data_IF_579005895462
#
_entry.id   IF_579005895462
#
_cell.length_a   1.000
_cell.length_b   1.000
_cell.length_c   1.000
_cell.angle_alpha   90.00
_cell.angle_beta   90.00
_cell.angle_gamma   90.00
#
_symmetry.space_group_name_H-M   'P 1'
#
loop_
_entity.id
_entity.type
_entity.pdbx_description
1 polymer ?
#
# COMPACT_ATOMS: atom_id res chain seq x y z
N UNK A 1 -24.92 -1.44 -17.35
CA UNK A 1 -24.21 -1.61 -15.94
C UNK A 1 -22.90 -1.07 -16.47
N UNK A 2 -22.13 -0.29 -16.04
CA UNK A 2 -21.27 0.62 -15.89
C UNK A 2 -19.61 -0.35 -15.30
N UNK A 3 -19.23 -0.85 -16.08
CA UNK A 3 -17.99 -1.42 -15.88
C UNK A 3 -16.96 -0.79 -14.69
N UNK A 4 -16.31 -1.26 -13.89
CA UNK A 4 -15.40 -1.07 -13.55
C UNK A 4 -14.67 0.32 -13.96
N UNK A 5 -13.92 1.19 -13.90
CA UNK A 5 -13.66 2.81 -14.09
C UNK A 5 -12.31 2.63 -13.98
N UNK A 6 -11.87 1.75 -13.17
CA UNK A 6 -9.63 2.14 -12.57
C UNK A 6 -9.67 0.96 -13.23
N UNK A 7 -8.85 1.09 -13.66
CA UNK A 7 -7.57 0.39 -14.22
C UNK A 7 -6.39 -0.20 -13.42
N UNK A 8 -5.61 0.84 -12.88
CA UNK A 8 -4.59 0.91 -11.77
C UNK A 8 -4.88 0.95 -10.40
N UNK A 9 -5.43 0.25 -9.66
CA UNK A 9 -5.46 0.17 -8.68
C UNK A 9 -4.19 0.26 -7.48
N UNK A 10 -4.21 1.35 -6.52
CA UNK A 10 -3.01 1.09 -5.53
C UNK A 10 -3.78 1.32 -4.56
N UNK A 11 -3.28 0.20 -3.68
CA UNK A 11 -3.64 -0.15 -2.26
C UNK A 11 -2.17 -0.53 -1.57
N UNK A 12 -2.78 0.27 -0.30
CA UNK A 12 -1.65 0.44 0.75
C UNK A 12 -1.80 -0.57 1.95
N UNK A 13 -0.72 -1.05 2.16
CA UNK A 13 -1.13 -2.34 3.32
C UNK A 13 -0.12 -1.84 4.34
N UNK A 14 0.01 -2.08 5.61
CA UNK A 14 0.63 -2.27 7.14
C UNK A 14 1.16 -3.51 7.44
N UNK A 15 0.47 -4.51 6.80
CA UNK A 15 1.09 -5.99 6.87
C UNK A 15 -0.09 -6.63 8.55
N UNK A 16 -0.88 -5.64 8.65
CA UNK A 16 -2.28 -5.78 9.95
C UNK A 16 -3.51 -6.73 9.06
N UNK A 17 -3.74 -7.30 9.33
CA UNK A 17 -5.42 -7.66 9.07
C UNK A 17 -6.41 -6.47 8.94
N UNK A 18 -5.92 -5.82 9.68
CA UNK A 18 -7.31 -4.35 9.64
C UNK A 18 -6.84 -3.89 7.92
N UNK A 19 -5.86 -3.79 7.55
CA UNK A 19 -5.06 -3.28 7.03
C UNK A 19 -5.79 -4.23 5.15
N UNK A 20 -5.62 -5.06 5.28
CA UNK A 20 -6.22 -6.52 4.60
C UNK A 20 -7.48 -6.16 4.10
N UNK A 21 -8.48 -5.62 4.91
CA UNK A 21 -9.64 -5.04 4.55
C UNK A 21 -10.01 -4.40 3.33
N UNK A 22 -8.87 -3.41 3.02
CA UNK A 22 -9.16 -2.91 1.75
C UNK A 22 -8.75 -4.12 0.32
N UNK A 23 -8.16 -4.86 0.99
CA UNK A 23 -8.22 -6.28 -0.13
C UNK A 23 -9.88 -6.41 -0.59
N UNK A 24 -10.80 -6.29 -0.06
CA UNK A 24 -12.27 -6.77 -0.22
C UNK A 24 -12.98 -5.90 -1.43
N UNK A 25 -12.46 -4.47 -1.21
CA UNK A 25 -12.45 -3.38 -2.11
C UNK A 25 -11.96 -3.44 -3.54
N UNK A 26 -10.33 -4.06 -3.42
CA UNK A 26 -10.20 -3.86 -4.29
C UNK A 26 -9.98 -5.14 -5.49
N UNK A 27 -10.71 -6.10 -4.81
CA UNK A 27 -11.12 -7.20 -5.33
C UNK A 27 -12.15 -6.83 -6.39
N UNK A 28 -13.25 -5.95 -5.56
CA UNK A 28 -14.34 -5.68 -6.65
C UNK A 28 -14.54 -4.81 -7.20
N UNK A 29 -13.25 -3.72 -6.92
CA UNK A 29 -13.11 -2.93 -8.34
C UNK A 29 -11.96 -2.85 -9.34
N UNK A 30 -11.42 -4.30 -8.66
CA UNK A 30 -10.73 -4.89 -9.73
C UNK A 30 -11.01 -6.05 -10.61
N UNK A 31 -12.52 -6.20 -11.33
CA UNK A 31 -13.27 -7.46 -12.01
C UNK A 31 -12.87 -7.01 -13.23
N UNK A 32 -12.67 -6.24 -13.67
CA UNK A 32 -12.78 -6.07 -15.53
C UNK A 32 -11.46 -6.24 -16.09
N UNK A 33 -11.75 -6.86 -17.32
CA UNK A 33 -10.44 -6.80 -18.11
C UNK A 33 -9.78 -5.66 -18.38
N UNK A 34 -8.14 -5.81 -18.30
CA UNK A 34 -7.49 -5.12 -18.26
C UNK A 34 -7.28 -3.93 -16.77
N UNK A 35 -7.91 -4.46 -15.89
CA UNK A 35 -7.44 -4.05 -14.20
C UNK A 35 -6.60 -4.54 -13.85
N UNK A 36 -5.70 -3.72 -13.05
CA UNK A 36 -4.36 -4.63 -12.24
C UNK A 36 -4.33 -3.52 -10.94
N UNK A 37 -3.96 -4.61 -9.80
CA UNK A 37 -4.40 -4.22 -8.77
C UNK A 37 -2.72 -4.38 -8.31
N UNK A 38 -2.21 -2.93 -7.17
CA UNK A 38 -0.80 -2.19 -7.17
C UNK A 38 -0.50 -2.79 -5.46
N UNK A 39 -0.42 -3.65 -5.16
CA UNK A 39 0.24 -3.55 -3.38
C UNK A 39 1.22 -2.64 -3.27
N UNK A 40 1.31 -1.75 -2.35
CA UNK A 40 2.28 -1.27 -1.74
C UNK A 40 2.67 -1.56 -0.04
N UNK A 41 3.59 -1.41 0.38
CA UNK A 41 3.86 -1.35 1.70
C UNK A 41 5.11 -0.39 1.99
N UNK A 42 5.21 0.33 2.78
CA UNK A 42 5.90 1.28 2.93
C UNK A 42 6.37 1.52 4.20
N UNK A 43 8.02 0.75 4.28
CA UNK A 43 8.53 1.14 5.39
C UNK A 43 9.39 2.02 5.69
N UNK A 44 9.65 2.52 7.20
CA UNK A 44 9.57 3.85 7.50
C UNK A 44 11.58 3.48 7.02
N UNK A 45 11.82 4.89 7.19
CA UNK A 45 13.29 4.44 6.91
C UNK A 45 13.84 4.38 8.76
N UNK A 46 15.41 3.53 8.51
CA UNK A 46 15.34 3.31 9.83
C UNK A 46 15.81 4.33 10.31
N UNK A 47 16.10 4.90 11.66
CA UNK A 47 16.75 6.12 12.22
C UNK A 47 18.12 5.16 12.94
N UNK A 48 19.13 6.05 12.85
CA UNK A 48 20.97 5.71 13.49
C UNK A 48 19.77 6.16 14.72
N UNK A 49 20.43 4.76 15.35
CA UNK A 49 19.95 4.89 16.69
C UNK A 49 21.36 4.29 17.60
N UNK A 50 21.63 6.04 18.29
CA UNK A 50 22.68 6.06 19.17
C UNK A 50 22.18 5.88 20.55
N UNK A 51 22.96 5.10 21.19
CA UNK A 51 23.28 4.14 22.62
C UNK A 51 24.60 5.24 23.39
N UNK A 52 24.36 5.87 24.20
CA UNK A 52 25.37 5.87 25.07
C UNK A 52 26.52 6.51 24.07
N UNK A 53 25.82 7.48 23.12
CA UNK A 53 26.72 8.48 21.57
C UNK A 53 27.41 7.35 20.94
N UNK A 54 26.97 6.21 20.99
CA UNK A 54 27.64 5.10 20.04
C UNK A 54 26.07 4.69 18.72
N UNK A 55 26.76 4.61 17.63
CA UNK A 55 25.88 4.13 16.83
C UNK A 55 25.30 3.05 16.85
N UNK A 56 24.41 2.34 17.54
CA UNK A 56 24.33 0.99 17.14
C UNK A 56 23.80 0.25 16.41
N UNK A 57 23.56 0.92 15.09
CA UNK A 57 22.98 -0.08 14.70
C UNK A 57 23.51 -0.20 13.01
N UNK A 58 23.81 -1.22 12.30
CA UNK A 58 23.81 -1.62 11.41
C UNK A 58 21.95 -1.25 10.42
N UNK A 59 22.26 0.12 10.14
CA UNK A 59 20.79 0.20 9.70
C UNK A 59 20.13 -0.53 8.34
N UNK A 60 21.39 -0.28 7.51
CA UNK A 60 21.28 -1.14 6.24
C UNK A 60 20.38 -2.61 6.64
N UNK A 61 21.31 -3.42 7.64
CA UNK A 61 20.49 -4.71 7.58
C UNK A 61 19.00 -4.30 8.29
N UNK A 62 18.92 -3.43 8.92
CA UNK A 62 17.60 -3.48 9.40
C UNK A 62 16.70 -3.27 8.31
N UNK A 63 16.86 -2.24 7.48
CA UNK A 63 16.07 -1.83 6.24
C UNK A 63 16.27 -3.03 5.71
N UNK A 64 17.03 -3.86 5.12
CA UNK A 64 17.29 -5.24 4.17
C UNK A 64 16.05 -6.10 4.91
N UNK A 65 16.38 -6.87 6.21
CA UNK A 65 15.34 -7.19 6.78
C UNK A 65 13.85 -7.35 6.76
N UNK A 66 13.28 -5.51 6.82
CA UNK A 66 12.23 -5.07 6.83
C UNK A 66 11.83 -5.39 5.59
N UNK A 67 12.27 -4.71 4.64
CA UNK A 67 12.05 -5.09 2.78
C UNK A 67 12.05 -6.52 2.97
N UNK A 68 12.49 -7.45 3.30
CA UNK A 68 12.29 -8.75 3.32
C UNK A 68 11.44 -9.09 3.60
N UNK A 69 10.78 -8.88 4.34
CA UNK A 69 9.92 -9.64 5.43
C UNK A 69 8.29 -9.07 4.58
N UNK A 70 8.49 -7.32 3.97
CA UNK A 70 7.22 -6.88 3.60
C UNK A 70 6.96 -7.75 2.18
N UNK A 71 8.39 -8.04 1.53
CA UNK A 71 8.14 -9.08 0.21
C UNK A 71 7.27 -10.04 0.08
N UNK A 72 7.65 -10.60 1.54
CA UNK A 72 7.25 -12.04 1.78
C UNK A 72 5.32 -11.65 2.03
N UNK A 73 5.34 -11.07 2.98
CA UNK A 73 4.11 -10.85 2.99
C UNK A 73 3.05 -10.42 1.74
N UNK A 74 3.55 -9.31 1.42
CA UNK A 74 2.74 -8.79 -0.22
C UNK A 74 3.13 -9.88 -0.95
N UNK A 75 3.84 -10.88 -0.77
CA UNK A 75 3.81 -12.14 -1.65
C UNK A 75 2.60 -13.16 -1.65
N UNK A 76 2.29 -13.22 -0.65
CA UNK A 76 1.22 -13.95 -0.42
C UNK A 76 0.03 -13.84 0.20
N UNK A 77 -0.46 -12.06 0.14
CA UNK A 77 -1.17 -11.76 -0.03
C UNK A 77 -1.68 -11.25 -1.73
N UNK A 78 -0.39 -11.58 -2.35
CA UNK A 78 -0.69 -11.11 -3.75
C UNK A 78 -1.15 -12.67 -4.95
N UNK A 79 -0.72 -14.06 -3.90
CA UNK A 79 -1.22 -14.79 -4.31
C UNK A 79 -3.48 -15.35 -4.00
N UNK A 80 -3.04 -14.96 -3.10
CA UNK A 80 -4.70 -14.95 -2.72
C UNK A 80 -5.24 -14.17 -3.63
N UNK A 81 -4.87 -12.90 -3.74
CA UNK A 81 -5.59 -12.59 -5.03
C UNK A 81 -5.60 -12.55 -6.74
N UNK A 82 -4.48 -13.80 -6.84
CA UNK A 82 -4.32 -14.18 -8.08
C UNK A 82 -5.04 -15.19 -8.09
N UNK A 83 -5.49 -16.35 -7.08
CA UNK A 83 -6.07 -17.51 -7.26
C UNK A 83 -7.77 -17.17 -7.39
N UNK A 84 -8.46 -15.11 -7.49
CA UNK A 84 -9.25 -15.09 -7.69
C UNK A 84 -9.61 -14.35 -8.63
N UNK A 85 -8.48 -14.60 -9.90
CA UNK A 85 -8.48 -14.17 -10.91
C UNK A 85 -8.23 -12.68 -11.43
N UNK A 86 -7.20 -12.27 -10.14
CA UNK A 86 -6.86 -10.89 -10.36
C UNK A 86 -5.47 -10.67 -10.51
N UNK A 87 -5.12 -9.91 -10.99
CA UNK A 87 -3.63 -9.05 -11.90
C UNK A 87 -3.52 -8.37 -10.80
N UNK A 88 -2.14 -8.90 -10.00
CA UNK A 88 -1.41 -8.11 -9.13
C UNK A 88 -0.23 -8.24 -8.91
N UNK A 89 0.63 -7.07 -8.40
CA UNK A 89 1.42 -6.42 -8.69
C UNK A 89 1.93 -6.28 -7.16
N UNK A 90 3.39 -6.14 -7.17
CA UNK A 90 3.50 -5.89 -5.56
C UNK A 90 4.91 -4.55 -5.69
N UNK A 91 4.60 -3.79 -4.27
CA UNK A 91 5.69 -2.80 -4.62
C UNK A 91 6.06 -2.66 -3.01
N UNK A 92 7.91 -2.37 -2.84
CA UNK A 92 8.26 -2.42 -1.11
C UNK A 92 8.62 -0.78 -1.24
N UNK A 93 8.97 0.01 -0.81
CA UNK A 93 9.66 1.39 -0.66
C UNK A 93 9.52 1.71 0.83
N UNK A 94 10.99 2.48 1.13
CA UNK A 94 11.41 3.17 2.22
C UNK A 94 10.96 4.54 2.18
N UNK A 95 11.11 4.93 3.02
CA UNK A 95 10.61 6.45 3.25
C UNK A 95 9.47 6.74 3.71
N UNK A 96 8.98 7.86 3.81
CA UNK A 96 7.93 9.03 4.39
C UNK A 96 6.18 8.64 3.87
N UNK A 97 5.42 7.95 4.33
CA UNK A 97 4.29 7.66 3.52
C UNK A 97 3.82 8.45 2.21
N UNK A 98 3.45 9.99 2.97
CA UNK A 98 2.62 10.98 2.11
C UNK A 98 3.86 10.93 0.94
N UNK A 99 4.89 11.07 0.80
CA UNK A 99 5.66 11.91 -0.53
C UNK A 99 5.79 10.51 -1.29
N UNK A 100 6.16 8.99 -0.75
CA UNK A 100 6.30 7.97 -1.06
C UNK A 100 4.95 7.74 -2.01
N UNK A 101 3.89 7.67 -0.87
CA UNK A 101 2.55 7.73 -2.01
C UNK A 101 2.26 8.49 -3.27
N UNK A 102 2.61 9.92 -3.35
CA UNK A 102 2.40 10.76 -3.96
C UNK A 102 3.65 10.08 -5.70
N UNK A 103 4.22 9.78 -5.23
CA UNK A 103 5.51 9.72 -6.12
C UNK A 103 5.20 7.72 -6.95
N UNK A 104 4.37 6.83 -5.88
CA UNK A 104 4.38 5.34 -6.88
C UNK A 104 2.94 5.86 -7.75
N UNK A 105 2.32 6.47 -7.17
CA UNK A 105 1.01 6.89 -8.01
C UNK A 105 1.43 7.01 -9.72
N UNK A 106 2.31 8.72 -9.31
CA UNK A 106 2.68 9.00 -10.71
C UNK A 106 3.69 8.08 -11.39
N UNK A 107 4.35 6.88 -10.40
CA UNK A 107 5.12 5.89 -11.19
C UNK A 107 4.02 4.87 -12.19
N UNK A 108 3.39 4.26 -11.11
CA UNK A 108 2.19 3.95 -12.16
C UNK A 108 1.04 4.06 -12.44
N UNK A 109 0.80 5.21 -12.23
CA UNK A 109 -0.06 6.25 -13.10
C UNK A 109 -1.27 5.20 -13.08
N UNK A 110 -1.54 4.99 -11.16
CA UNK A 110 -2.69 4.52 -10.56
C UNK A 110 -4.14 6.11 -10.95
N UNK A 111 -5.16 5.17 -10.49
CA UNK A 111 -5.74 6.04 -11.03
C UNK A 111 -7.25 5.77 -9.56
N UNK A 112 -6.74 5.43 -8.88
CA UNK A 112 -7.11 5.21 -7.57
C UNK A 112 -6.30 4.71 -6.55
N UNK A 113 -6.29 5.06 -5.02
CA UNK A 113 -6.04 4.40 -3.91
C UNK A 113 -6.86 4.22 -3.05
N UNK A 114 -6.84 2.82 -2.79
CA UNK A 114 -7.54 2.35 -1.66
C UNK A 114 -6.88 1.83 -0.27
N UNK A 115 -7.37 2.10 0.50
CA UNK A 115 -6.47 1.62 2.11
C UNK A 115 -7.73 1.54 3.15
N UNK A 116 -7.56 0.83 4.05
CA UNK A 116 -8.43 1.13 5.33
C UNK A 116 -8.20 2.07 6.32
N UNK A 117 -9.55 2.65 6.94
CA UNK A 117 -9.56 3.46 7.26
C UNK A 117 -9.27 2.99 8.89
N UNK A 118 -8.72 4.15 9.61
CA UNK A 118 -8.00 3.77 11.18
C UNK A 118 -6.90 3.37 10.50
N UNK A 119 -6.14 2.61 9.88
CA UNK A 119 -4.54 2.37 10.15
C UNK A 119 -3.70 3.42 9.91
N UNK A 120 -2.70 3.49 11.87
CA UNK A 120 -2.35 4.76 11.59
C UNK A 120 -1.12 4.65 10.89
N UNK A 121 -0.55 3.75 10.33
CA UNK A 121 0.95 4.33 9.40
C UNK A 121 0.45 5.28 8.42
N UNK A 122 -1.07 4.91 7.77
CA UNK A 122 -1.31 5.73 6.90
C UNK A 122 -2.67 7.13 7.01
N UNK A 123 -2.26 7.61 8.31
CA UNK A 123 -3.29 8.34 8.63
C UNK A 123 -3.23 10.26 7.86
N UNK A 124 -1.81 10.53 7.75
CA UNK A 124 -1.78 11.60 7.81
C UNK A 124 -0.75 11.30 6.11
N UNK A 125 -1.74 11.60 4.96
CA UNK A 125 -0.92 11.26 3.61
C UNK A 125 -1.15 12.48 2.96
N UNK A 126 -1.92 13.65 3.39
CA UNK A 126 -2.08 14.94 2.86
C UNK A 126 -2.83 15.02 1.31
N UNK A 127 -2.36 15.61 0.65
CA UNK A 127 -3.66 15.97 -0.69
C UNK A 127 -2.71 14.47 -1.57
N UNK A 128 -3.92 13.63 -2.00
CA UNK A 128 -3.37 12.66 -3.14
C UNK A 128 -4.04 12.99 -4.01
N UNK A 129 -3.38 13.01 -5.77
CA UNK A 129 -4.02 13.44 -6.55
C UNK A 129 -5.17 13.11 -7.43
N UNK A 130 -5.56 11.27 -6.76
CA UNK A 130 -6.30 10.57 -7.28
C UNK A 130 -7.62 10.15 -6.18
N UNK A 131 -8.89 9.72 -6.60
CA UNK A 131 -9.55 9.59 -5.58
C UNK A 131 -9.09 8.49 -4.75
N UNK A 132 -9.47 8.55 -3.34
CA UNK A 132 -8.77 7.80 -2.07
C UNK A 132 -10.55 6.94 -2.01
N UNK A 133 -9.86 5.95 -1.81
CA UNK A 133 -11.51 5.13 -1.00
C UNK A 133 -10.97 4.55 0.13
N UNK A 134 -11.50 4.55 1.13
CA UNK A 134 -11.49 3.55 2.54
C UNK A 134 -12.07 2.49 2.70
N UNK A 135 -11.96 1.27 3.16
CA UNK A 135 -12.67 0.00 3.38
C UNK A 135 -13.15 0.57 5.13
N UNK A 136 -13.96 1.02 5.38
CA UNK A 136 -14.02 1.42 6.86
C UNK A 136 -15.64 1.71 6.86
N UNK A 137 -16.45 1.96 8.60
CA UNK A 137 -17.67 2.59 8.89
C UNK A 137 -17.79 3.81 8.40
N UNK A 138 -16.94 4.97 7.73
CA UNK A 138 -17.36 5.89 7.25
C UNK A 138 -16.82 5.91 5.77
N UNK A 139 -17.71 6.09 4.99
CA UNK A 139 -17.42 6.71 3.17
C UNK A 139 -16.47 8.19 3.75
N UNK A 140 -15.62 7.95 2.65
CA UNK A 140 -14.24 8.79 2.90
C UNK A 140 -15.19 10.33 1.78
N UNK A 141 -14.76 10.78 2.21
CA UNK A 141 -15.23 12.46 1.08
C UNK A 141 -14.27 12.47 0.69
N UNK A 142 -14.63 12.75 -0.65
CA UNK A 142 -13.44 12.83 -1.80
C UNK A 142 -13.03 14.24 -1.70
N UNK A 143 -11.80 14.48 -1.43
CA UNK A 143 -11.46 16.20 -0.70
C UNK A 143 -11.63 16.89 -2.12
#
# INVERSE_FOLDING_TARGET
>A
MRSSTYRRLLVLLDGTERGERALTWARHLARGPGSAVHLLMIEPAARVLCVGGRTVAFVDQLEDAARAAARVYLAAVAARLREDGVTVWTHVRVGAPAPVTRAVIEELDADVLVLTDGVTRYQDLGAIPVPVLTSGPRCLRSA
#
